data_IF_466145000958
#
_entry.id   IF_466145000958
#
_cell.length_a   1.000
_cell.length_b   1.000
_cell.length_c   1.000
_cell.angle_alpha   90.00
_cell.angle_beta   90.00
_cell.angle_gamma   90.00
#
_symmetry.space_group_name_H-M   'P 1'
#
loop_
_entity.id
_entity.type
_entity.pdbx_description
1 polymer ?
2 non-polymer ?
3 water ?
#
# COMPACT_ATOMS: atom_id res chain seq x y z
N UNK A 4 -12.37 -4.63 -3.60
CA UNK A 4 -12.10 -5.71 -2.66
C UNK A 4 -10.62 -6.04 -2.40
N UNK A 5 -9.68 -5.46 -3.14
CA UNK A 5 -8.27 -5.83 -3.05
C UNK A 5 -7.37 -4.67 -2.61
N UNK A 6 -6.51 -4.94 -1.63
CA UNK A 6 -5.49 -3.99 -1.21
C UNK A 6 -4.16 -4.39 -1.83
N UNK A 7 -3.31 -3.39 -2.08
CA UNK A 7 -2.01 -3.68 -2.68
C UNK A 7 -1.16 -4.44 -1.68
N UNK A 8 -0.45 -5.47 -2.15
CA UNK A 8 0.18 -6.41 -1.23
C UNK A 8 1.55 -5.91 -0.79
N UNK A 9 1.76 -5.87 0.53
CA UNK A 9 3.06 -5.58 1.12
C UNK A 9 3.40 -6.76 2.03
N UNK A 10 4.55 -7.41 1.86
CA UNK A 10 4.89 -8.56 2.71
C UNK A 10 4.93 -8.17 4.18
N UNK A 11 4.62 -9.14 5.04
CA UNK A 11 4.50 -8.76 6.45
C UNK A 11 5.86 -8.52 7.11
N UNK A 12 6.98 -8.80 6.45
CA UNK A 12 8.23 -8.39 7.06
C UNK A 12 8.51 -6.89 6.87
N UNK A 13 7.60 -6.14 6.25
CA UNK A 13 7.77 -4.72 6.03
C UNK A 13 6.54 -3.99 6.54
N UNK A 14 6.68 -2.67 6.66
CA UNK A 14 5.59 -1.79 7.05
C UNK A 14 5.72 -0.49 6.26
N UNK A 15 4.59 0.15 6.03
CA UNK A 15 4.61 1.54 5.58
C UNK A 15 4.53 2.46 6.79
N UNK A 16 5.57 3.28 6.98
CA UNK A 16 5.66 4.28 8.02
C UNK A 16 6.07 5.59 7.39
N UNK A 17 6.00 6.67 8.18
CA UNK A 17 6.32 7.98 7.63
C UNK A 17 7.75 8.00 7.10
N UNK A 18 7.91 8.36 5.82
CA UNK A 18 9.26 8.41 5.24
C UNK A 18 10.10 9.56 5.83
N UNK A 19 11.40 9.33 5.94
CA UNK A 19 12.31 10.33 6.46
C UNK A 19 13.06 11.07 5.36
N UNK A 20 12.82 10.71 4.11
CA UNK A 20 13.49 11.32 2.97
C UNK A 20 12.54 11.98 2.00
N UNK A 21 11.23 11.83 2.19
CA UNK A 21 10.24 12.40 1.29
C UNK A 21 8.95 12.55 2.07
N UNK A 22 8.08 13.44 1.58
CA UNK A 22 6.73 13.53 2.12
C UNK A 22 6.03 12.20 1.93
N UNK A 23 5.18 11.83 2.88
CA UNK A 23 4.40 10.60 2.75
C UNK A 23 5.08 9.37 3.32
N UNK A 24 4.61 8.23 2.85
CA UNK A 24 5.05 6.96 3.43
C UNK A 24 6.29 6.47 2.73
N UNK A 25 7.03 5.62 3.43
CA UNK A 25 8.08 4.83 2.79
C UNK A 25 8.04 3.41 3.32
N UNK A 26 8.86 2.54 2.71
CA UNK A 26 8.86 1.16 3.12
C UNK A 26 9.89 0.98 4.23
N UNK A 27 9.46 0.39 5.36
CA UNK A 27 10.28 0.19 6.54
C UNK A 27 10.34 -1.30 6.85
N UNK A 28 11.39 -1.74 7.54
CA UNK A 28 11.44 -3.12 7.97
C UNK A 28 10.53 -3.31 9.19
N UNK A 29 9.83 -4.45 9.25
CA UNK A 29 9.12 -4.87 10.45
C UNK A 29 9.84 -5.98 11.20
N UNK A 30 10.91 -6.52 10.60
CA UNK A 30 11.88 -7.36 11.28
C UNK A 30 13.21 -7.15 10.55
N UNK A 31 14.28 -7.70 11.14
CA UNK A 31 15.62 -7.46 10.63
C UNK A 31 15.75 -7.99 9.21
N UNK A 32 16.65 -7.38 8.45
CA UNK A 32 17.10 -7.93 7.17
C UNK A 32 18.57 -8.27 7.31
N UNK A 33 18.94 -9.47 6.91
CA UNK A 33 20.34 -9.88 6.94
C UNK A 33 21.04 -9.41 5.68
N UNK A 34 22.30 -8.99 5.83
CA UNK A 34 23.16 -8.74 4.69
C UNK A 34 23.11 -9.90 3.70
N UNK A 35 22.89 -9.58 2.44
CA UNK A 35 22.81 -10.57 1.39
C UNK A 35 21.41 -11.00 0.99
N UNK A 36 20.39 -10.68 1.77
CA UNK A 36 19.03 -10.97 1.33
C UNK A 36 18.70 -10.13 0.12
N UNK A 37 17.92 -10.71 -0.79
CA UNK A 37 17.54 -10.03 -2.00
C UNK A 37 16.03 -10.09 -2.15
N UNK A 38 15.48 -9.04 -2.72
CA UNK A 38 14.04 -8.88 -2.79
C UNK A 38 13.65 -8.57 -4.22
N UNK A 39 12.49 -9.09 -4.60
CA UNK A 39 12.00 -8.91 -5.94
C UNK A 39 11.63 -10.23 -6.59
N UNK A 40 11.56 -10.25 -7.93
CA UNK A 40 11.97 -9.16 -8.84
C UNK A 40 11.08 -7.91 -8.81
N UNK A 41 11.67 -6.79 -9.22
CA UNK A 41 10.94 -5.55 -9.44
C UNK A 41 9.95 -5.75 -10.56
N UNK A 42 8.71 -5.32 -10.35
CA UNK A 42 7.65 -5.52 -11.31
C UNK A 42 7.33 -4.21 -11.99
N UNK A 43 7.08 -4.27 -13.29
CA UNK A 43 6.61 -3.06 -13.96
C UNK A 43 6.16 -3.39 -15.38
N UNK A 44 5.69 -2.37 -16.07
CA UNK A 44 5.32 -2.54 -17.47
C UNK A 44 6.55 -2.44 -18.35
N UNK A 45 6.69 -3.36 -19.29
CA UNK A 45 7.82 -3.33 -20.21
C UNK A 45 7.62 -2.21 -21.23
N UNK A 46 8.49 -1.22 -21.20
CA UNK A 46 8.45 -0.10 -22.13
C UNK A 46 9.67 -0.15 -23.05
N UNK A 47 9.45 0.19 -24.39
CA UNK A 47 10.60 0.51 -25.24
C UNK A 47 10.97 1.97 -25.06
N UNK A 48 12.22 2.36 -25.26
CA UNK A 48 12.61 3.76 -25.04
C UNK A 48 11.81 4.72 -25.92
N UNK A 49 11.19 5.72 -25.27
CA UNK A 49 10.38 6.74 -25.95
C UNK A 49 10.16 7.96 -25.05
N UNK A 58 14.16 6.54 -9.55
CA UNK A 58 12.74 6.82 -9.76
C UNK A 58 11.91 5.55 -9.68
N UNK A 59 10.95 5.41 -10.59
CA UNK A 59 10.10 4.22 -10.71
C UNK A 59 10.43 3.39 -11.95
N UNK A 60 11.61 3.56 -12.52
CA UNK A 60 11.96 2.88 -13.78
C UNK A 60 13.33 2.24 -13.67
N UNK A 61 13.47 1.11 -14.36
CA UNK A 61 14.75 0.42 -14.45
C UNK A 61 14.99 0.00 -15.88
N UNK A 62 16.14 0.37 -16.43
CA UNK A 62 16.55 -0.20 -17.70
C UNK A 62 16.97 -1.64 -17.50
N UNK A 63 16.59 -2.51 -18.42
CA UNK A 63 17.04 -3.88 -18.39
C UNK A 63 17.96 -4.05 -19.60
N UNK A 64 19.19 -4.49 -19.35
CA UNK A 64 20.20 -4.61 -20.41
C UNK A 64 20.59 -6.06 -20.64
N UNK A 65 21.08 -6.35 -21.85
CA UNK A 65 21.52 -7.68 -22.19
C UNK A 65 22.97 -7.94 -21.84
N UNK A 66 23.43 -9.17 -22.17
CA UNK A 66 24.80 -9.59 -21.86
C UNK A 66 25.83 -8.57 -22.32
N UNK A 67 25.60 -7.95 -23.48
CA UNK A 67 26.53 -7.03 -24.12
C UNK A 67 26.34 -5.57 -23.71
N UNK A 68 25.42 -5.27 -22.80
CA UNK A 68 25.20 -3.89 -22.40
C UNK A 68 24.12 -3.16 -23.17
N UNK A 69 23.49 -3.82 -24.15
CA UNK A 69 22.45 -3.20 -24.96
C UNK A 69 21.14 -3.14 -24.18
N UNK A 70 20.40 -2.06 -24.36
CA UNK A 70 19.15 -1.88 -23.64
C UNK A 70 18.08 -2.76 -24.28
N UNK A 71 17.52 -3.66 -23.48
CA UNK A 71 16.43 -4.52 -23.97
C UNK A 71 15.09 -3.82 -23.86
N UNK A 72 14.80 -3.26 -22.69
CA UNK A 72 13.54 -2.55 -22.46
C UNK A 72 13.67 -1.84 -21.12
N UNK A 73 12.65 -1.05 -20.76
CA UNK A 73 12.57 -0.37 -19.47
C UNK A 73 11.39 -0.94 -18.70
N UNK A 74 11.62 -1.22 -17.41
CA UNK A 74 10.56 -1.59 -16.49
C UNK A 74 10.03 -0.33 -15.82
N UNK A 75 8.73 -0.07 -15.97
CA UNK A 75 8.12 1.16 -15.48
C UNK A 75 7.06 0.80 -14.44
N UNK A 76 7.28 1.21 -13.19
CA UNK A 76 6.34 0.98 -12.10
C UNK A 76 5.42 2.16 -11.86
N UNK A 77 5.34 3.10 -12.82
CA UNK A 77 4.49 4.28 -12.62
C UNK A 77 3.06 3.89 -12.27
N UNK A 78 2.58 2.80 -12.86
CA UNK A 78 1.22 2.36 -12.62
C UNK A 78 1.23 1.31 -11.53
N UNK A 79 0.61 1.57 -10.41
CA UNK A 79 0.65 0.61 -9.31
C UNK A 79 0.02 -0.67 -9.62
N UNK A 80 -0.90 -0.71 -10.57
CA UNK A 80 -1.51 -1.97 -10.93
C UNK A 80 -0.60 -2.89 -11.71
N UNK A 81 0.45 -2.37 -12.32
CA UNK A 81 1.36 -3.21 -12.96
C UNK A 81 2.67 -3.33 -12.22
N UNK A 82 2.71 -2.97 -10.95
CA UNK A 82 3.96 -3.11 -10.22
C UNK A 82 3.75 -3.79 -8.89
N UNK A 83 4.74 -3.73 -8.00
CA UNK A 83 4.61 -4.43 -6.74
C UNK A 83 5.22 -3.56 -5.65
N UNK A 84 5.37 -4.12 -4.47
CA UNK A 84 5.72 -3.32 -3.31
C UNK A 84 7.13 -2.73 -3.39
N UNK A 85 7.99 -3.20 -4.32
CA UNK A 85 9.33 -2.60 -4.40
C UNK A 85 9.25 -1.16 -4.83
N UNK A 86 8.12 -0.76 -5.44
CA UNK A 86 7.95 0.63 -5.83
C UNK A 86 7.92 1.60 -4.67
N UNK A 87 7.65 1.13 -3.45
CA UNK A 87 7.59 1.98 -2.28
C UNK A 87 8.94 2.29 -1.68
N UNK A 88 10.00 1.69 -2.21
CA UNK A 88 11.35 1.90 -1.69
C UNK A 88 11.90 3.17 -2.31
N UNK A 89 12.13 4.22 -1.49
CA UNK A 89 12.58 5.46 -2.07
C UNK A 89 14.09 5.43 -2.33
N UNK A 90 14.55 6.37 -3.14
CA UNK A 90 15.97 6.54 -3.41
C UNK A 90 16.68 7.16 -2.22
N UNK A 91 17.91 6.72 -1.95
CA UNK A 91 18.72 7.31 -0.87
C UNK A 91 19.19 8.70 -1.28
N UNK A 92 18.94 9.74 -0.48
CA UNK A 92 19.44 11.09 -0.84
C UNK A 92 20.96 11.19 -0.88
N UNK A 93 21.65 10.43 -0.06
CA UNK A 93 23.10 10.37 -0.07
C UNK A 93 23.52 8.91 0.07
N UNK A 94 24.62 8.54 -0.59
CA UNK A 94 25.05 7.15 -0.64
C UNK A 94 25.29 6.55 0.74
N UNK A 95 25.38 7.35 1.80
CA UNK A 95 25.58 6.81 3.14
C UNK A 95 24.31 6.24 3.72
N UNK A 96 23.15 6.73 3.27
CA UNK A 96 21.87 6.24 3.76
C UNK A 96 21.41 4.99 3.04
N UNK A 97 22.06 4.61 1.93
CA UNK A 97 21.57 3.48 1.15
C UNK A 97 21.74 2.21 1.96
N UNK A 98 20.71 1.34 1.97
CA UNK A 98 20.90 -0.01 2.48
C UNK A 98 20.48 -1.09 1.49
N UNK A 99 20.01 -0.72 0.29
CA UNK A 99 19.77 -1.66 -0.79
C UNK A 99 20.47 -1.17 -2.04
N UNK A 100 20.93 -2.12 -2.86
CA UNK A 100 21.48 -1.80 -4.16
C UNK A 100 20.75 -2.60 -5.23
N UNK A 101 20.56 -1.99 -6.39
CA UNK A 101 19.91 -2.68 -7.49
C UNK A 101 20.90 -3.57 -8.25
N UNK A 102 20.54 -4.83 -8.42
CA UNK A 102 21.34 -5.79 -9.16
C UNK A 102 20.49 -6.29 -10.29
N UNK A 103 21.06 -6.45 -11.48
CA UNK A 103 20.28 -7.06 -12.55
C UNK A 103 20.79 -8.49 -12.71
N UNK A 104 20.04 -9.44 -12.20
CA UNK A 104 20.43 -10.85 -12.23
C UNK A 104 19.77 -11.43 -13.46
N UNK A 105 20.57 -11.74 -14.48
CA UNK A 105 19.96 -12.07 -15.76
C UNK A 105 19.14 -10.89 -16.25
N UNK A 106 17.85 -11.09 -16.47
CA UNK A 106 16.97 -10.04 -16.96
C UNK A 106 16.07 -9.44 -15.88
N UNK A 107 16.27 -9.80 -14.62
CA UNK A 107 15.41 -9.29 -13.56
C UNK A 107 16.17 -8.30 -12.69
N UNK A 108 15.46 -7.30 -12.17
CA UNK A 108 16.01 -6.36 -11.20
C UNK A 108 15.66 -6.85 -9.81
N UNK A 109 16.68 -7.01 -8.97
CA UNK A 109 16.49 -7.33 -7.57
C UNK A 109 17.13 -6.24 -6.70
N UNK A 110 16.56 -6.07 -5.51
CA UNK A 110 17.12 -5.15 -4.54
C UNK A 110 17.86 -5.95 -3.49
N UNK A 111 19.18 -5.75 -3.41
CA UNK A 111 20.05 -6.58 -2.57
C UNK A 111 20.40 -5.81 -1.30
N UNK A 112 20.23 -6.46 -0.12
CA UNK A 112 20.62 -5.81 1.13
C UNK A 112 22.12 -5.87 1.28
N UNK A 113 22.76 -4.72 1.30
CA UNK A 113 24.23 -4.70 1.28
C UNK A 113 24.81 -4.53 2.67
N UNK A 114 23.97 -4.31 3.68
CA UNK A 114 24.36 -4.38 5.08
C UNK A 114 23.20 -5.05 5.82
N UNK A 115 23.44 -5.43 7.07
CA UNK A 115 22.35 -5.77 7.96
C UNK A 115 21.45 -4.55 8.13
N UNK A 116 20.13 -4.77 8.15
CA UNK A 116 19.18 -3.69 8.34
C UNK A 116 18.36 -3.99 9.58
N UNK A 117 18.38 -3.07 10.54
CA UNK A 117 17.64 -3.25 11.78
C UNK A 117 16.14 -3.13 11.53
N UNK A 118 15.34 -3.67 12.46
CA UNK A 118 13.91 -3.41 12.47
C UNK A 118 13.63 -1.92 12.54
N UNK A 119 12.49 -1.53 11.93
CA UNK A 119 11.98 -0.16 11.96
C UNK A 119 12.92 0.85 11.29
N UNK A 120 13.55 0.44 10.18
CA UNK A 120 14.41 1.30 9.37
C UNK A 120 13.86 1.44 7.96
N UNK A 121 13.91 2.65 7.41
CA UNK A 121 13.42 2.84 6.06
C UNK A 121 14.39 2.23 5.06
N UNK A 122 13.84 1.52 4.07
CA UNK A 122 14.66 0.93 3.01
C UNK A 122 14.93 1.98 1.96
N UNK A 123 16.18 2.10 1.53
CA UNK A 123 16.54 3.15 0.60
C UNK A 123 17.48 2.54 -0.43
N UNK A 124 17.14 2.72 -1.68
CA UNK A 124 17.89 2.12 -2.79
C UNK A 124 18.92 3.10 -3.31
N UNK A 125 20.07 2.57 -3.70
CA UNK A 125 21.08 3.36 -4.35
C UNK A 125 21.97 2.48 -5.20
N UNK A 126 23.11 3.05 -5.60
CA UNK A 126 24.15 2.33 -6.33
C UNK A 126 25.04 1.57 -5.36
N UNK A 127 25.50 0.41 -5.78
CA UNK A 127 26.69 -0.15 -5.16
C UNK A 127 27.80 0.86 -5.33
N UNK A 128 28.51 1.16 -4.26
CA UNK A 128 29.71 1.96 -4.52
C UNK A 128 30.97 1.37 -3.93
N UNK A 129 32.02 2.19 -3.89
CA UNK A 129 33.29 1.94 -3.19
C UNK A 129 34.24 3.06 -3.60
N UNK B 4 -25.17 -0.93 25.73
CA UNK B 4 -24.52 0.13 26.49
C UNK B 4 -23.31 0.68 25.76
N UNK B 5 -23.14 0.32 24.49
CA UNK B 5 -21.96 0.67 23.71
C UNK B 5 -22.33 1.57 22.55
N UNK B 6 -21.65 2.69 22.42
CA UNK B 6 -21.73 3.50 21.22
C UNK B 6 -20.59 3.16 20.28
N UNK B 7 -20.86 3.27 18.99
CA UNK B 7 -19.86 3.01 17.96
C UNK B 7 -18.74 4.02 18.05
N UNK B 8 -17.50 3.52 18.16
CA UNK B 8 -16.40 4.41 18.42
C UNK B 8 -15.94 5.06 17.11
N UNK B 9 -15.87 6.40 17.10
CA UNK B 9 -15.38 7.14 15.94
C UNK B 9 -14.33 8.12 16.45
N UNK B 10 -13.08 8.00 16.06
CA UNK B 10 -12.03 8.92 16.53
C UNK B 10 -12.39 10.39 16.35
N UNK B 11 -11.96 11.21 17.34
CA UNK B 11 -12.18 12.66 17.40
C UNK B 11 -11.94 13.38 16.09
N UNK B 12 -10.92 12.95 15.35
CA UNK B 12 -10.50 13.63 14.13
C UNK B 12 -11.42 13.36 12.94
N UNK B 13 -12.37 12.45 13.09
CA UNK B 13 -13.39 12.19 12.08
C UNK B 13 -14.77 12.57 12.60
N UNK B 14 -15.71 12.65 11.66
CA UNK B 14 -17.11 12.90 11.98
C UNK B 14 -17.98 12.02 11.10
N UNK B 15 -18.98 11.36 11.67
CA UNK B 15 -19.94 10.60 10.88
C UNK B 15 -21.11 11.52 10.52
N UNK B 16 -21.34 11.69 9.21
CA UNK B 16 -22.29 12.67 8.68
C UNK B 16 -23.05 11.99 7.55
N UNK B 17 -24.04 12.69 6.99
CA UNK B 17 -24.73 12.14 5.82
C UNK B 17 -23.73 12.03 4.66
N UNK B 18 -23.67 10.86 4.01
CA UNK B 18 -22.74 10.68 2.89
C UNK B 18 -23.19 11.48 1.68
N UNK B 19 -22.23 11.99 0.94
CA UNK B 19 -22.55 12.68 -0.31
C UNK B 19 -22.42 11.78 -1.54
N UNK B 20 -22.19 10.47 -1.36
CA UNK B 20 -22.04 9.57 -2.50
C UNK B 20 -22.97 8.37 -2.38
N UNK B 21 -23.60 8.22 -1.22
CA UNK B 21 -24.50 7.09 -1.01
C UNK B 21 -25.59 7.54 -0.04
N UNK B 22 -26.74 6.89 -0.11
CA UNK B 22 -27.73 7.08 0.94
C UNK B 22 -27.21 6.34 2.15
N UNK B 23 -27.05 7.04 3.25
CA UNK B 23 -26.45 6.50 4.42
C UNK B 23 -25.43 7.45 5.00
N UNK B 24 -24.74 6.97 6.03
CA UNK B 24 -23.74 7.77 6.72
C UNK B 24 -22.38 7.53 6.08
N UNK B 25 -21.56 8.59 6.02
CA UNK B 25 -20.20 8.46 5.54
C UNK B 25 -19.26 9.16 6.52
N UNK B 26 -17.98 8.88 6.35
CA UNK B 26 -16.97 9.39 7.27
C UNK B 26 -16.29 10.61 6.67
N UNK B 27 -16.20 11.67 7.48
CA UNK B 27 -15.65 12.96 7.08
C UNK B 27 -14.50 13.33 7.99
N UNK B 28 -13.55 14.09 7.47
CA UNK B 28 -12.54 14.66 8.34
C UNK B 28 -13.15 15.77 9.21
N UNK B 29 -12.74 15.80 10.48
CA UNK B 29 -13.03 16.92 11.38
C UNK B 29 -11.76 17.73 11.63
N UNK B 30 -10.64 17.23 11.12
CA UNK B 30 -9.40 17.97 11.03
C UNK B 30 -8.64 17.43 9.82
N UNK B 31 -7.65 18.20 9.36
CA UNK B 31 -6.91 17.85 8.15
C UNK B 31 -6.21 16.50 8.32
N UNK B 32 -5.97 15.85 7.18
CA UNK B 32 -5.20 14.62 7.08
C UNK B 32 -4.01 14.89 6.16
N UNK B 33 -2.82 14.46 6.56
CA UNK B 33 -1.65 14.68 5.74
C UNK B 33 -1.42 13.49 4.80
N UNK B 34 -1.04 13.79 3.56
CA UNK B 34 -0.68 12.73 2.62
C UNK B 34 0.23 11.73 3.32
N UNK B 35 -0.07 10.46 3.12
CA UNK B 35 0.72 9.40 3.71
C UNK B 35 0.28 8.92 5.08
N UNK B 36 -0.61 9.63 5.78
CA UNK B 36 -1.14 9.09 7.03
C UNK B 36 -1.84 7.75 6.80
N UNK B 37 -1.76 6.86 7.80
CA UNK B 37 -2.23 5.49 7.65
C UNK B 37 -3.27 5.19 8.72
N UNK B 38 -4.39 4.55 8.33
CA UNK B 38 -5.47 4.24 9.26
C UNK B 38 -5.79 2.76 9.19
N UNK B 39 -6.06 2.17 10.34
CA UNK B 39 -6.41 0.78 10.40
C UNK B 39 -5.69 0.10 11.54
N UNK B 40 -5.68 -1.23 11.53
CA UNK B 40 -6.29 -2.01 10.46
C UNK B 40 -7.82 -2.00 10.42
N UNK B 41 -8.32 -2.28 9.23
CA UNK B 41 -9.74 -2.60 9.04
C UNK B 41 -10.11 -3.79 9.91
N UNK B 42 -11.22 -3.68 10.63
CA UNK B 42 -11.66 -4.75 11.51
C UNK B 42 -12.89 -5.41 10.90
N UNK B 43 -12.96 -6.73 11.09
CA UNK B 43 -14.14 -7.44 10.62
C UNK B 43 -14.05 -8.89 11.02
N UNK B 44 -15.04 -9.64 10.57
CA UNK B 44 -15.04 -11.08 10.74
C UNK B 44 -14.51 -11.75 9.48
N UNK B 45 -13.81 -12.86 9.69
CA UNK B 45 -13.28 -13.66 8.59
C UNK B 45 -14.32 -14.63 8.07
N UNK B 46 -14.54 -14.62 6.75
CA UNK B 46 -15.50 -15.48 6.07
C UNK B 46 -14.77 -16.27 5.00
N UNK B 47 -15.49 -17.26 4.37
CA UNK B 47 -14.90 -17.86 3.19
C UNK B 47 -15.73 -17.53 1.95
N UNK B 48 -15.08 -17.19 0.85
CA UNK B 48 -15.79 -16.54 -0.27
C UNK B 48 -16.93 -17.34 -0.89
N UNK B 49 -16.87 -18.68 -0.85
CA UNK B 49 -17.97 -19.46 -1.44
C UNK B 49 -19.27 -19.28 -0.67
N UNK B 50 -19.17 -18.92 0.63
CA UNK B 50 -20.28 -18.83 1.58
C UNK B 50 -21.10 -17.57 1.44
N UNK B 51 -20.56 -16.52 0.89
CA UNK B 51 -21.35 -15.37 0.81
C UNK B 51 -22.65 -15.63 0.16
N UNK B 52 -23.66 -15.03 0.69
CA UNK B 52 -24.88 -15.06 -0.03
C UNK B 52 -24.50 -14.24 -1.27
N UNK B 53 -25.10 -14.60 -2.38
CA UNK B 53 -24.95 -13.97 -3.65
C UNK B 53 -25.20 -12.51 -3.50
N UNK B 54 -26.34 -12.20 -2.94
CA UNK B 54 -26.67 -10.83 -2.67
C UNK B 54 -26.09 -10.31 -1.31
N UNK B 55 -24.76 -10.07 -1.28
CA UNK B 55 -23.95 -9.55 -0.15
C UNK B 55 -23.13 -8.33 -0.58
N UNK B 56 -22.78 -7.46 0.37
CA UNK B 56 -22.23 -6.15 0.03
C UNK B 56 -20.71 -6.21 0.05
N UNK B 57 -20.10 -6.28 -1.14
CA UNK B 57 -18.66 -6.27 -1.23
C UNK B 57 -18.05 -4.98 -0.70
N UNK B 58 -18.83 -3.89 -0.66
CA UNK B 58 -18.29 -2.62 -0.17
C UNK B 58 -17.99 -2.63 1.31
N UNK B 59 -18.51 -3.60 2.05
CA UNK B 59 -18.18 -3.73 3.47
C UNK B 59 -17.16 -4.83 3.71
N UNK B 60 -16.37 -5.21 2.69
CA UNK B 60 -15.59 -6.44 2.71
C UNK B 60 -14.27 -6.28 1.97
N UNK B 61 -13.23 -6.89 2.50
CA UNK B 61 -11.94 -6.93 1.82
C UNK B 61 -11.53 -8.37 1.61
N UNK B 62 -11.04 -8.69 0.41
CA UNK B 62 -10.32 -9.95 0.21
C UNK B 62 -8.93 -9.83 0.83
N UNK B 63 -8.53 -10.84 1.61
CA UNK B 63 -7.20 -10.88 2.19
C UNK B 63 -6.44 -11.95 1.41
N UNK B 64 -5.35 -11.56 0.79
CA UNK B 64 -4.71 -12.45 -0.19
C UNK B 64 -3.32 -12.86 0.26
N UNK B 65 -2.88 -13.97 -0.30
CA UNK B 65 -1.54 -14.45 -0.07
C UNK B 65 -0.56 -13.80 -1.03
N UNK B 66 0.71 -14.12 -0.83
CA UNK B 66 1.74 -13.48 -1.64
C UNK B 66 1.59 -13.77 -3.13
N UNK B 67 0.93 -14.86 -3.50
CA UNK B 67 0.77 -15.21 -4.91
C UNK B 67 -0.58 -14.79 -5.47
N UNK B 68 -1.31 -13.91 -4.76
CA UNK B 68 -2.56 -13.36 -5.22
C UNK B 68 -3.79 -14.18 -4.91
N UNK B 69 -3.61 -15.35 -4.32
CA UNK B 69 -4.74 -16.21 -3.97
C UNK B 69 -5.52 -15.62 -2.80
N UNK B 70 -6.84 -15.77 -2.83
CA UNK B 70 -7.70 -15.28 -1.75
C UNK B 70 -7.59 -16.20 -0.55
N UNK B 71 -7.15 -15.67 0.59
CA UNK B 71 -7.14 -16.50 1.79
C UNK B 71 -8.52 -16.50 2.45
N UNK B 72 -9.18 -15.34 2.46
CA UNK B 72 -10.51 -15.21 3.05
C UNK B 72 -11.05 -13.82 2.76
N UNK B 73 -12.21 -13.50 3.33
CA UNK B 73 -12.83 -12.18 3.23
C UNK B 73 -12.97 -11.63 4.63
N UNK B 74 -12.65 -10.35 4.77
CA UNK B 74 -12.87 -9.61 6.01
C UNK B 74 -14.21 -8.90 5.87
N UNK B 75 -15.14 -9.17 6.78
CA UNK B 75 -16.53 -8.82 6.60
C UNK B 75 -16.95 -7.86 7.72
N UNK B 76 -17.30 -6.63 7.35
CA UNK B 76 -17.71 -5.60 8.32
C UNK B 76 -19.20 -5.33 8.25
N UNK B 77 -19.99 -6.24 7.67
CA UNK B 77 -21.42 -5.99 7.50
C UNK B 77 -22.08 -5.68 8.83
N UNK B 78 -21.60 -6.33 9.90
CA UNK B 78 -22.14 -6.10 11.23
C UNK B 78 -21.33 -5.01 11.94
N UNK B 79 -21.90 -3.83 12.16
CA UNK B 79 -21.14 -2.75 12.84
C UNK B 79 -20.56 -3.16 14.19
N UNK B 80 -21.14 -4.16 14.85
CA UNK B 80 -20.69 -4.49 16.19
C UNK B 80 -19.45 -5.38 16.23
N UNK B 81 -18.98 -5.91 15.10
CA UNK B 81 -17.71 -6.64 15.05
C UNK B 81 -16.78 -6.05 14.01
N UNK B 82 -16.90 -4.75 13.77
CA UNK B 82 -16.02 -4.03 12.88
C UNK B 82 -15.65 -2.73 13.56
N UNK B 83 -15.03 -1.81 12.81
CA UNK B 83 -14.64 -0.52 13.39
C UNK B 83 -15.01 0.58 12.41
N UNK B 84 -14.54 1.80 12.71
CA UNK B 84 -15.04 2.97 12.00
C UNK B 84 -14.60 3.03 10.54
N UNK B 85 -13.59 2.26 10.14
CA UNK B 85 -13.20 2.26 8.72
C UNK B 85 -14.31 1.75 7.84
N UNK B 86 -15.26 0.99 8.39
CA UNK B 86 -16.40 0.53 7.59
C UNK B 86 -17.23 1.67 7.04
N UNK B 87 -17.19 2.88 7.64
CA UNK B 87 -17.97 3.99 7.14
C UNK B 87 -17.33 4.72 5.98
N UNK B 88 -16.13 4.33 5.55
CA UNK B 88 -15.52 4.96 4.39
C UNK B 88 -16.12 4.32 3.14
N UNK B 89 -16.74 5.14 2.30
CA UNK B 89 -17.34 4.62 1.08
C UNK B 89 -16.33 4.55 -0.06
N UNK B 90 -16.71 3.78 -1.08
CA UNK B 90 -15.93 3.74 -2.33
C UNK B 90 -16.10 5.05 -3.07
N UNK B 91 -15.01 5.56 -3.63
CA UNK B 91 -15.11 6.81 -4.40
C UNK B 91 -15.81 6.55 -5.72
N UNK B 92 -16.80 7.38 -6.10
CA UNK B 92 -17.51 7.12 -7.36
C UNK B 92 -16.69 7.48 -8.58
N UNK B 93 -15.72 8.38 -8.43
CA UNK B 93 -14.83 8.82 -9.50
C UNK B 93 -13.42 8.89 -8.96
N UNK B 94 -12.44 8.69 -9.85
CA UNK B 94 -11.06 8.65 -9.40
C UNK B 94 -10.60 9.99 -8.81
N UNK B 95 -11.24 11.10 -9.17
CA UNK B 95 -10.84 12.40 -8.63
C UNK B 95 -11.30 12.63 -7.19
N UNK B 96 -12.37 11.97 -6.74
CA UNK B 96 -12.83 12.12 -5.36
C UNK B 96 -12.14 11.16 -4.41
N UNK B 97 -11.35 10.24 -4.94
CA UNK B 97 -10.61 9.29 -4.15
C UNK B 97 -9.53 10.02 -3.36
N UNK B 98 -9.53 9.85 -2.04
CA UNK B 98 -8.43 10.38 -1.23
C UNK B 98 -7.79 9.35 -0.32
N UNK B 99 -8.26 8.09 -0.38
CA UNK B 99 -7.63 6.97 0.32
C UNK B 99 -7.35 5.82 -0.63
N UNK B 100 -6.29 5.06 -0.36
CA UNK B 100 -6.06 3.80 -1.06
C UNK B 100 -5.90 2.66 -0.07
N UNK B 101 -6.28 1.45 -0.50
CA UNK B 101 -6.20 0.28 0.37
C UNK B 101 -4.84 -0.40 0.17
N UNK B 102 -4.15 -0.69 1.27
CA UNK B 102 -2.88 -1.44 1.28
C UNK B 102 -3.10 -2.69 2.13
N UNK B 103 -2.66 -3.88 1.66
CA UNK B 103 -2.68 -5.05 2.52
C UNK B 103 -1.27 -5.33 3.04
N UNK B 104 -1.03 -5.05 4.31
CA UNK B 104 0.28 -5.30 4.91
C UNK B 104 0.20 -6.60 5.69
N UNK B 105 0.82 -7.64 5.14
CA UNK B 105 0.56 -8.98 5.66
C UNK B 105 -0.89 -9.26 5.44
N UNK B 106 -1.59 -9.60 6.51
CA UNK B 106 -3.01 -9.87 6.42
C UNK B 106 -3.86 -8.71 6.96
N UNK B 107 -3.25 -7.56 7.29
CA UNK B 107 -4.00 -6.38 7.73
C UNK B 107 -4.28 -5.43 6.56
N UNK B 108 -5.51 -4.92 6.49
CA UNK B 108 -5.88 -3.89 5.53
C UNK B 108 -5.76 -2.53 6.21
N UNK B 109 -5.03 -1.63 5.57
CA UNK B 109 -4.89 -0.25 6.04
C UNK B 109 -5.35 0.69 4.94
N UNK B 110 -5.87 1.84 5.36
CA UNK B 110 -6.27 2.88 4.42
C UNK B 110 -5.21 3.97 4.45
N UNK B 111 -4.67 4.30 3.29
CA UNK B 111 -3.57 5.25 3.16
C UNK B 111 -4.04 6.55 2.51
N UNK B 112 -3.77 7.69 3.14
CA UNK B 112 -4.10 8.96 2.51
C UNK B 112 -3.21 9.24 1.29
N UNK B 113 -3.83 9.41 0.12
CA UNK B 113 -3.02 9.56 -1.10
C UNK B 113 -2.79 11.04 -1.42
N UNK B 114 -3.25 11.93 -0.56
CA UNK B 114 -3.17 13.36 -0.79
C UNK B 114 -3.48 14.04 0.52
N UNK B 115 -3.14 15.33 0.61
CA UNK B 115 -3.61 16.09 1.75
C UNK B 115 -5.12 16.21 1.68
N UNK B 116 -5.78 16.07 2.82
CA UNK B 116 -7.24 16.12 2.85
C UNK B 116 -7.62 17.25 3.78
N UNK B 117 -8.42 18.18 3.27
CA UNK B 117 -8.88 19.29 4.09
C UNK B 117 -9.96 18.83 5.06
N UNK B 118 -10.25 19.67 6.05
CA UNK B 118 -11.31 19.38 7.00
C UNK B 118 -12.66 19.37 6.30
N UNK B 119 -13.60 18.64 6.89
CA UNK B 119 -14.99 18.56 6.43
C UNK B 119 -15.11 17.99 5.03
N UNK B 120 -14.29 16.98 4.74
CA UNK B 120 -14.24 16.31 3.45
C UNK B 120 -14.54 14.82 3.64
N UNK B 121 -15.35 14.26 2.75
CA UNK B 121 -15.69 12.85 2.90
C UNK B 121 -14.49 12.00 2.50
N UNK B 122 -14.21 10.99 3.30
CA UNK B 122 -13.14 10.04 2.98
C UNK B 122 -13.69 8.99 2.03
N UNK B 123 -12.98 8.76 0.92
CA UNK B 123 -13.49 7.90 -0.14
C UNK B 123 -12.30 7.07 -0.63
N UNK B 124 -12.50 5.75 -0.70
CA UNK B 124 -11.44 4.77 -0.97
C UNK B 124 -11.49 4.24 -2.41
N UNK B 125 -10.32 3.86 -2.92
CA UNK B 125 -10.25 3.08 -4.14
C UNK B 125 -8.85 2.50 -4.24
N UNK B 126 -8.50 2.01 -5.41
CA UNK B 126 -7.15 1.43 -5.51
C UNK B 126 -6.12 2.54 -5.77
N UNK B 127 -4.89 2.27 -5.31
CA UNK B 127 -3.77 3.19 -5.52
C UNK B 127 -3.62 3.56 -7.00
N UNK B 128 -3.55 4.86 -7.27
CA UNK B 128 -3.68 5.39 -8.64
C UNK B 128 -4.84 4.72 -9.40
#
# INVERSE_FOLDING_TARGET
>A
GSGMLGMYVPDRFSLKSSRVQDGMGLYTARRVRKGEKFGPFAGEKRMPEDLDENMDYRLMWEVRGSKGEVLYILDATNPRHSNWLRFVHEAPSQEQKNLAAIQEGENIFYLAVEDIETDTELLIGYLDSD
>B
GSGMLGMYVPDRFSLKSSRVQDGMGLYTARRVRKGEKFGPFAGEKRMPEDLDENMDYRLMWEVRGSKGEVLYILDATNPRHSNWLRFVHEAPSQEQKNLAAIQEGENIFYLAVEDIETDTELLIGYLDSD
#
